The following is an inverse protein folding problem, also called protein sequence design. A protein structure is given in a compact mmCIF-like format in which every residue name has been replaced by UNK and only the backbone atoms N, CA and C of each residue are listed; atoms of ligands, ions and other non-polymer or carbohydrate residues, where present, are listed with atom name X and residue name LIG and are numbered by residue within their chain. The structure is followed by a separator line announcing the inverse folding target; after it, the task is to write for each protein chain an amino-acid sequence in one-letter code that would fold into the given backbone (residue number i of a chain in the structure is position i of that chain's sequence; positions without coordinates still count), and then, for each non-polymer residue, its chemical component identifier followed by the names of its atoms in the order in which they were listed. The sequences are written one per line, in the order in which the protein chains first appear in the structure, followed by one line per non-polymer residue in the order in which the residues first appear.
data_IF_566905589484
#
_entry.id   IF_566905589484
#
_cell.length_a   1.000
_cell.length_b   1.000
_cell.length_c   1.000
_cell.angle_alpha   90.00
_cell.angle_beta   90.00
_cell.angle_gamma   90.00
#
_symmetry.space_group_name_H-M   'P 1'
#
loop_
_entity.id
_entity.type
_entity.pdbx_description
1 polymer ?
#
# COMPACT_ATOMS: atom_id res chain seq x y z
N UNK A 1 3.12 2.54 15.65
CA UNK A 1 3.78 1.89 14.61
C UNK A 1 4.64 1.28 15.11
N UNK A 2 4.93 0.12 14.52
CA UNK A 2 6.10 -0.70 14.73
C UNK A 2 7.43 -0.20 14.29
N UNK A 3 8.50 -0.24 15.41
CA UNK A 3 10.01 -0.01 15.42
C UNK A 3 10.59 -0.98 14.88
N UNK A 4 11.19 -1.00 13.73
CA UNK A 4 11.85 -2.03 12.67
C UNK A 4 13.00 -1.60 12.72
N UNK A 5 14.06 -0.72 13.35
CA UNK A 5 15.07 0.15 12.91
C UNK A 5 16.32 -0.53 12.84
N UNK A 6 16.24 -1.63 13.83
CA UNK A 6 17.34 -3.08 13.84
C UNK A 6 16.72 -3.92 13.57
N UNK A 7 15.58 -4.25 12.70
CA UNK A 7 15.19 -5.48 11.79
C UNK A 7 15.60 -5.73 10.76
N UNK A 8 15.94 -6.71 9.95
CA UNK A 8 16.45 -7.04 8.44
C UNK A 8 15.48 -5.99 7.53
N UNK A 9 15.40 -5.50 7.01
CA UNK A 9 14.86 -5.59 5.92
C UNK A 9 14.58 -6.35 4.95
N UNK A 10 13.10 -6.70 4.67
CA UNK A 10 12.96 -7.51 3.75
C UNK A 10 13.37 -7.48 2.44
N UNK A 11 13.57 -8.97 1.32
CA UNK A 11 14.42 -8.12 0.00
C UNK A 11 13.25 -7.59 -0.74
N UNK A 12 13.30 -6.55 -2.24
CA UNK A 12 12.57 -6.46 -2.87
C UNK A 12 12.50 -7.76 -3.42
N UNK A 13 11.30 -7.70 -4.57
CA UNK A 13 10.28 -8.71 -5.45
C UNK A 13 10.51 -7.96 -6.74
N UNK A 14 10.35 -8.82 -7.95
CA UNK A 14 10.03 -7.67 -8.95
C UNK A 14 8.92 -7.26 -9.61
N UNK A 15 7.61 -7.57 -8.39
CA UNK A 15 6.76 -7.48 -8.59
C UNK A 15 5.85 -5.98 -7.78
N UNK A 16 7.09 -5.77 -6.98
CA UNK A 16 6.74 -4.44 -5.92
C UNK A 16 6.47 -3.15 -6.60
N UNK A 17 5.53 -2.80 -5.98
CA UNK A 17 4.88 -1.35 -6.17
C UNK A 17 6.24 -0.06 -6.08
N UNK A 18 6.90 0.36 -6.93
CA UNK A 18 8.05 0.83 -6.49
C UNK A 18 7.59 2.78 -7.19
N UNK A 19 7.71 3.56 -6.11
CA UNK A 19 8.01 4.97 -6.67
C UNK A 19 8.98 5.95 -5.98
N UNK A 20 9.61 7.22 -6.64
CA UNK A 20 10.41 8.19 -6.19
C UNK A 20 11.67 7.67 -7.02
N UNK A 21 12.95 8.15 -6.24
CA UNK A 21 14.05 7.99 -7.01
C UNK A 21 14.66 6.88 -6.91
N UNK A 22 14.81 6.41 -8.02
CA UNK A 22 15.70 5.21 -8.60
C UNK A 22 17.34 5.02 -7.72
N UNK A 23 17.75 5.87 -7.02
CA UNK A 23 19.26 5.73 -6.68
C UNK A 23 19.28 5.97 -5.06
N UNK A 24 17.76 6.55 -4.68
CA UNK A 24 17.66 6.23 -3.22
C UNK A 24 17.49 5.20 -2.72
N UNK A 25 18.15 4.76 -1.11
CA UNK A 25 17.54 3.43 -0.94
C UNK A 25 16.30 3.42 -0.42
N UNK A 26 15.53 2.39 -0.79
CA UNK A 26 14.60 1.83 -0.69
C UNK A 26 13.72 2.05 0.70
N UNK A 27 12.44 2.54 0.81
CA UNK A 27 11.40 2.37 2.12
C UNK A 27 10.49 1.76 1.81
N UNK A 28 10.57 0.67 2.76
CA UNK A 28 9.24 -0.28 2.56
C UNK A 28 8.51 0.06 3.34
N UNK A 29 7.28 0.07 2.89
CA UNK A 29 5.91 0.85 3.51
C UNK A 29 4.60 0.05 3.67
N UNK A 30 4.94 -0.86 4.95
CA UNK A 30 3.51 -1.72 5.36
C UNK A 30 2.85 -1.19 5.47
N UNK A 31 1.49 -1.39 4.85
CA UNK A 31 0.23 -0.08 4.93
C UNK A 31 -1.01 -0.76 4.36
N UNK A 32 -2.33 -0.06 5.44
CA UNK A 32 -3.82 -0.40 5.27
C UNK A 32 -4.13 1.04 5.26
N UNK A 33 -5.15 0.67 3.81
CA UNK A 33 -5.71 1.98 3.31
C UNK A 33 -7.14 2.92 4.71
N UNK A 34 -7.44 1.95 5.13
CA UNK A 34 -8.08 2.35 6.51
C UNK A 34 -7.33 3.55 7.11
N UNK A 35 -5.79 2.88 7.43
CA UNK A 35 -5.25 3.34 8.73
C UNK A 35 -4.99 5.07 8.18
N UNK A 36 -5.48 6.01 9.31
CA UNK A 36 -5.22 7.52 9.10
C UNK A 36 -3.60 7.37 9.29
N UNK A 37 -3.10 6.89 10.26
CA UNK A 37 -1.36 6.77 10.14
C UNK A 37 -0.96 6.34 9.04
N UNK A 38 -1.20 5.61 8.23
CA UNK A 38 -0.55 5.11 6.88
C UNK A 38 -1.14 6.15 5.72
N UNK A 39 -2.14 6.85 6.35
CA UNK A 39 -2.05 8.40 5.24
C UNK A 39 -1.70 9.49 5.10
N UNK A 40 -1.18 9.40 6.81
CA UNK A 40 0.06 10.71 7.29
C UNK A 40 1.50 10.16 6.53
N UNK A 41 1.90 8.98 6.84
CA UNK A 41 2.83 8.17 6.67
C UNK A 41 3.57 8.64 5.07
N UNK A 42 1.98 7.95 4.64
CA UNK A 42 2.24 8.29 2.86
C UNK A 42 2.69 9.94 2.24
N UNK A 43 2.36 10.67 3.04
CA UNK A 43 2.77 11.63 2.23
C UNK A 43 3.68 12.33 3.12
N UNK A 44 4.22 11.78 4.06
CA UNK A 44 5.39 12.56 4.80
C UNK A 44 6.41 11.95 3.46
N UNK A 45 6.46 10.81 3.50
CA UNK A 45 7.75 9.56 2.30
C UNK A 45 7.55 10.17 1.46
N UNK A 46 6.44 11.13 0.34
CA UNK A 46 5.84 12.24 -0.96
C UNK A 46 6.76 12.77 -0.93
N UNK A 47 6.68 13.76 0.31
CA UNK A 47 6.96 15.06 0.33
C UNK A 47 8.33 15.13 0.76
N UNK A 48 8.86 13.80 1.43
CA UNK A 48 10.62 13.91 1.90
C UNK A 48 11.03 13.23 0.01
N UNK A 49 10.66 12.99 -0.86
CA UNK A 49 11.17 12.31 -2.05
C UNK A 49 11.29 10.91 -1.96
N UNK A 50 10.91 10.54 -1.07
CA UNK A 50 11.41 9.02 -0.81
C UNK A 50 11.25 7.90 -1.94
N UNK A 51 12.47 6.64 -1.95
CA UNK A 51 12.08 5.79 -2.53
C UNK A 51 11.08 4.95 -1.98
N UNK A 52 9.60 4.76 -2.37
CA UNK A 52 8.72 3.86 -1.46
C UNK A 52 8.65 2.42 -2.25
N UNK A 53 8.55 1.64 -1.01
CA UNK A 53 7.62 0.16 -1.81
C UNK A 53 6.79 0.06 -1.36
N UNK A 54 5.46 0.24 -1.62
CA UNK A 54 4.54 0.08 -0.83
C UNK A 54 4.01 -1.42 -1.02
N UNK A 55 3.51 -2.62 0.16
CA UNK A 55 3.11 -3.56 0.39
C UNK A 55 1.90 -3.47 1.43
N UNK A 56 0.85 -4.57 1.37
CA UNK A 56 -0.19 -4.83 1.99
C UNK A 56 0.05 -5.34 3.22
N UNK A 57 -0.49 -4.48 4.60
CA UNK A 57 -0.90 -5.06 5.80
C UNK A 57 -2.25 -4.52 5.88
N UNK A 58 -3.15 -5.24 5.20
CA UNK A 58 -4.75 -5.41 5.32
C UNK A 58 -4.99 -6.70 6.08
N UNK A 59 -5.59 -6.15 7.71
CA UNK A 59 -6.29 -7.21 8.36
C UNK A 59 -7.37 -7.00 8.73
N UNK A 60 -8.30 -8.35 7.82
CA UNK A 60 -10.03 -8.14 7.88
C UNK A 60 -10.72 -7.84 9.44
N UNK A 61 -9.50 -8.19 10.90
CA UNK A 61 -9.93 -7.81 12.12
C UNK A 61 -9.90 -6.67 12.31
N UNK A 62 -9.16 -5.57 11.40
CA UNK A 62 -8.45 -4.37 11.76
C UNK A 62 -10.13 -3.21 11.36
N UNK A 63 -10.78 -3.46 10.23
CA UNK A 63 -11.53 -2.61 9.60
C UNK A 63 -11.99 -3.71 8.29
N UNK A 64 -13.68 -3.34 7.98
CA UNK A 64 -14.10 -4.70 6.88
C UNK A 64 -13.72 -3.93 5.92
N UNK A 65 -13.06 -3.09 5.39
CA UNK A 65 -12.81 -2.16 3.74
C UNK A 65 -11.04 -2.70 3.93
N UNK A 66 -10.23 -3.21 4.75
CA UNK A 66 -8.81 -2.98 4.70
C UNK A 66 -8.80 -3.86 3.55
N UNK A 67 -9.01 -5.50 3.33
CA UNK A 67 -8.86 -6.11 2.20
C UNK A 67 -9.58 -5.64 1.46
N UNK A 68 -10.91 -5.32 1.20
CA UNK A 68 -11.49 -4.46 -0.51
C UNK A 68 -10.53 -4.00 -0.72
N UNK A 69 -10.08 -2.87 0.02
CA UNK A 69 -9.18 -1.71 -0.63
C UNK A 69 -7.96 -2.41 -0.93
N UNK A 70 -7.21 -3.38 -0.29
CA UNK A 70 -5.85 -3.62 -1.06
C UNK A 70 -6.49 -4.41 -2.52
N UNK A 71 -7.45 -5.16 -2.56
CA UNK A 71 -7.97 -5.87 -3.35
C UNK A 71 -7.96 -4.93 -4.70
N UNK A 72 -8.35 -4.27 -4.50
CA UNK A 72 -9.03 -2.72 -5.44
C UNK A 72 -7.54 -2.22 -6.13
N UNK A 73 -6.85 -1.63 -5.16
CA UNK A 73 -5.50 -1.27 -5.15
C UNK A 73 -5.17 -2.14 -6.26
N UNK A 74 -4.98 -3.24 -5.90
CA UNK A 74 -3.97 -4.89 -6.91
C UNK A 74 -4.67 -4.23 -8.40
N UNK A 75 -6.25 -4.38 -8.51
CA UNK A 75 -7.42 -4.08 -9.51
C UNK A 75 -6.57 -3.25 -10.44
N UNK A 76 -6.56 -2.00 -9.90
CA UNK A 76 -6.24 -0.72 -10.44
C UNK A 76 -4.77 -0.53 -11.20
N UNK A 77 -4.15 -1.51 -10.59
CA UNK A 77 -2.31 -1.64 -10.87
C UNK A 77 -2.12 -2.63 -12.23
N UNK A 78 -3.30 -3.55 -12.42
CA UNK A 78 -2.96 -3.93 -13.56
C UNK A 78 -3.84 -3.28 -14.86
N UNK A 79 -3.96 -2.00 -13.98
CA UNK A 79 -4.36 -1.12 -15.37
C UNK A 79 -3.27 0.21 -15.51
N UNK A 80 -2.41 -0.34 -14.78
CA UNK A 80 -1.19 0.84 -14.65
C UNK A 80 -1.29 2.13 -13.39
N UNK A 81 -2.53 2.24 -12.57
CA UNK A 81 -2.77 3.61 -11.77
C UNK A 81 -2.87 3.18 -10.09
N UNK A 82 -2.05 1.87 -10.01
CA UNK A 82 -1.59 1.60 -8.76
C UNK A 82 -1.56 3.14 -8.02
N UNK A 83 -0.39 3.68 -8.01
CA UNK A 83 0.08 5.17 -7.33
C UNK A 83 -1.32 6.31 -7.15
N UNK A 84 -1.96 6.42 -8.33
CA UNK A 84 -2.87 7.04 -8.78
C UNK A 84 -3.79 6.77 -7.66
N UNK A 85 -4.49 5.70 -7.56
CA UNK A 85 -5.22 4.99 -6.52
C UNK A 85 -4.99 5.45 -5.40
N UNK A 86 -3.90 4.37 -5.12
CA UNK A 86 -3.18 4.51 -3.61
C UNK A 86 -3.50 6.15 -2.98
N UNK A 87 -3.06 7.61 -4.08
CA UNK A 87 -3.12 8.54 -3.47
C UNK A 87 -4.39 9.18 -3.40
N UNK A 88 -5.64 8.55 -3.88
CA UNK A 88 -6.82 9.24 -4.73
C UNK A 88 -7.21 8.44 -2.60
N UNK A 89 -7.20 7.12 -2.50
CA UNK A 89 -7.57 6.68 -0.89
C UNK A 89 -7.38 7.34 0.26
N UNK A 90 -6.00 7.45 -0.39
CA UNK A 90 -5.52 8.07 1.21
C UNK A 90 -5.63 9.86 1.30
N UNK A 91 -6.27 10.48 0.51
CA UNK A 91 -6.45 11.56 0.36
C UNK A 91 -8.02 12.04 0.93
N UNK A 92 -8.69 11.03 0.73
CA UNK A 92 -10.01 10.71 1.18
C UNK A 92 -10.64 9.27 1.89
N UNK A 93 -10.22 8.95 3.04
CA UNK A 93 -10.21 7.77 3.49
C UNK A 93 -11.92 7.94 4.11
N UNK A 94 -12.94 8.89 3.96
CA UNK A 94 -14.06 8.67 4.16
C UNK A 94 -14.84 8.16 3.32
N UNK A 95 -14.01 8.03 1.93
CA UNK A 95 -14.84 7.37 1.10
C UNK A 95 -14.79 6.14 0.74
N UNK A 96 -14.96 5.16 0.79
CA UNK A 96 -14.00 3.73 0.74
C UNK A 96 -15.00 2.67 0.45
N UNK A 97 -16.13 3.36 0.22
CA UNK A 97 -17.10 1.85 -0.17
C UNK A 97 -17.30 1.94 -1.58
N UNK A 98 -18.03 0.69 -2.20
CA UNK A 98 -17.76 0.42 -3.64
C UNK A 98 -17.99 1.40 -4.98
N UNK A 99 -19.65 2.55 -4.41
CA UNK A 99 -19.65 3.39 -5.48
C UNK A 99 -19.02 4.51 -5.28
N UNK A 100 -17.84 5.08 -4.48
CA UNK A 100 -16.67 5.70 -4.21
C UNK A 100 -15.96 5.05 -4.74
N UNK A 101 -15.43 4.02 -4.85
CA UNK A 101 -14.16 3.23 -5.69
C UNK A 101 -14.52 3.19 -7.22
N UNK A 102 -15.77 3.08 -7.79
CA UNK A 102 -15.93 3.32 -9.25
C UNK A 102 -15.72 4.56 -9.57
N UNK A 103 -16.61 5.20 -8.58
CA UNK A 103 -16.16 6.85 -9.69
C UNK A 103 -14.50 7.41 -9.11
N UNK A 104 -13.92 6.84 -8.14
CA UNK A 104 -12.34 7.00 -8.66
C UNK A 104 -11.99 5.88 -9.81
N UNK A 105 -12.74 4.99 -10.04
CA UNK A 105 -11.86 4.10 -11.69
C UNK A 105 -12.62 5.35 -12.20
N UNK A 106 -13.86 5.90 -12.48
CA UNK A 106 -13.74 6.68 -14.00
C UNK A 106 -13.27 8.13 -13.77
N UNK A 107 -13.16 8.67 -12.53
CA UNK A 107 -11.91 9.86 -12.44
C UNK A 107 -10.41 9.41 -13.16
N UNK A 108 -10.23 8.23 -13.16
CA UNK A 108 -9.27 7.88 -13.46
C UNK A 108 -8.58 7.39 -14.76
N UNK A 109 -9.89 7.03 -15.37
CA UNK A 109 -10.02 6.86 -16.65
C UNK A 109 -10.08 5.35 -16.96
N UNK A 110 -10.17 4.02 -15.85
CA UNK A 110 -10.17 2.75 -15.74
C UNK A 110 -11.22 2.18 -16.34
N UNK A 111 -10.96 1.22 -16.94
CA UNK A 111 -12.16 0.13 -17.24
C UNK A 111 -13.04 -0.64 -16.33
N UNK A 112 -14.08 -0.04 -16.09
CA UNK A 112 -14.54 -0.77 -14.62
C UNK A 112 -15.21 -2.11 -14.53
N UNK A 113 -15.16 -2.68 -15.71
CA UNK A 113 -15.54 -3.69 -16.01
C UNK A 113 -14.51 -4.47 -15.79
N UNK A 114 -13.30 -4.33 -15.89
CA UNK A 114 -12.11 -5.10 -16.16
C UNK A 114 -11.73 -4.91 -14.51
N UNK A 115 -11.95 -3.76 -13.64
CA UNK A 115 -11.04 -3.19 -12.70
C UNK A 115 -12.28 -4.34 -11.81
N UNK A 116 -13.68 -4.20 -11.78
CA UNK A 116 -14.68 -5.54 -10.94
C UNK A 116 -13.97 -6.68 -11.17
N UNK A 117 -13.45 -7.42 -12.33
CA UNK A 117 -13.48 -9.13 -12.43
C UNK A 117 -11.91 -8.81 -11.72
N UNK A 118 -11.00 -8.12 -11.97
CA UNK A 118 -9.56 -8.02 -11.34
C UNK A 118 -9.73 -7.89 -9.63
N UNK A 119 -10.31 -7.56 -9.17
CA UNK A 119 -10.56 -7.50 -8.00
C UNK A 119 -11.20 -8.67 -7.04
N UNK A 120 -11.62 -9.81 -8.31
CA UNK A 120 -12.41 -10.83 -7.51
C UNK A 120 -11.29 -11.85 -7.97
N UNK A 121 -9.74 -11.81 -8.30
CA UNK A 121 -9.35 -12.67 -9.06
C UNK A 121 -8.76 -13.39 -8.25
N UNK A 122 -8.57 -14.39 -8.12
CA UNK A 122 -7.48 -15.36 -6.65
C UNK A 122 -6.36 -14.73 -6.19
N UNK A 123 -6.00 -14.32 -7.64
CA UNK A 123 -4.44 -14.25 -8.14
C UNK A 123 -4.02 -13.16 -6.88
N UNK A 124 -4.75 -12.19 -7.29
CA UNK A 124 -4.50 -11.19 -6.38
C UNK A 124 -5.21 -10.96 -4.77
N UNK A 125 -6.13 -12.30 -4.70
CA UNK A 125 -6.13 -12.21 -3.40
C UNK A 125 -4.31 -12.82 -2.66
N UNK A 126 -4.42 -13.89 -2.81
CA UNK A 126 -3.11 -14.30 -2.97
C UNK A 126 -1.96 -13.52 -2.59
N UNK A 127 -1.74 -12.50 -3.59
CA UNK A 127 -0.57 -11.54 -3.28
C UNK A 127 -0.92 -10.53 -2.23
N UNK A 128 -2.27 -9.91 -1.50
CA UNK A 128 -2.30 -9.12 -0.51
C UNK A 128 -1.76 -10.24 0.75
N UNK A 129 -2.53 -11.38 0.78
CA UNK A 129 -2.30 -12.28 1.52
C UNK A 129 -0.73 -12.78 2.00
N UNK A 130 0.00 -12.79 0.40
CA UNK A 130 1.42 -12.56 0.49
C UNK A 130 2.13 -12.00 1.46
N UNK A 131 1.86 -10.52 1.20
CA UNK A 131 2.20 -9.44 1.86
C UNK A 131 2.09 -8.98 3.03
N UNK A 132 0.58 -9.54 3.93
CA UNK A 132 0.52 -9.56 5.32
C UNK A 132 1.40 -10.76 5.83
N UNK A 133 1.92 -12.20 4.83
CA UNK A 133 2.74 -13.29 6.08
C UNK A 133 4.47 -12.04 5.91
N UNK A 134 4.28 -11.75 5.00
CA UNK A 134 5.91 -10.94 4.88
C UNK A 134 5.54 -10.06 6.17
N UNK A 135 4.75 -9.37 6.26
CA UNK A 135 4.87 -8.14 7.49
C UNK A 135 5.15 -8.89 8.41
N UNK A 136 4.27 -10.00 8.97
CA UNK A 136 4.03 -10.48 10.14
C UNK A 136 5.39 -11.52 10.18
N UNK A 137 6.16 -12.34 9.42
CA UNK A 137 7.82 -12.42 9.47
C UNK A 137 8.47 -11.88 9.89
N UNK A 138 8.46 -10.38 9.41
CA UNK A 138 9.54 -9.39 9.52
C UNK A 138 9.32 -9.02 10.88
N UNK A 139 7.95 -9.33 11.35
CA UNK A 139 7.90 -8.24 13.13
C UNK A 139 7.24 -7.51 13.14
N UNK A 140 6.81 -6.90 12.15
CA UNK A 140 5.16 -5.97 11.98
C UNK A 140 4.32 -6.41 12.63
N UNK A 141 3.71 -5.42 14.05
CA UNK A 141 2.65 -5.47 14.65
C UNK A 141 1.60 -4.58 14.36
N UNK A 142 1.72 -3.42 13.65
CA UNK A 142 0.78 -2.53 13.81
C UNK A 142 1.24 -1.63 12.52
N UNK A 143 0.26 -1.24 11.82
CA UNK A 143 0.20 -0.05 10.52
C UNK A 143 0.58 1.36 11.37
N UNK A 144 1.74 2.28 10.70
CA UNK A 144 2.53 1.65 9.57
C UNK A 144 3.35 0.72 9.93
N UNK A 145 3.95 -0.28 9.37
CA UNK A 145 5.63 -0.66 9.84
C UNK A 145 6.35 -0.12 8.54
N UNK A 146 7.71 0.44 8.85
CA UNK A 146 8.27 0.88 7.77
C UNK A 146 9.82 -0.16 8.28
N UNK A 147 10.65 -0.55 7.06
CA UNK A 147 11.76 -0.35 6.98
C UNK A 147 12.70 0.27 6.26
N UNK A 148 13.65 0.12 6.84
CA UNK A 148 14.22 1.01 6.12
C UNK A 148 15.88 0.69 5.98
N UNK A 149 16.77 0.81 4.68
CA UNK A 149 17.90 0.11 4.69
C UNK A 149 19.00 1.18 4.60
N UNK A 150 18.56 1.94 4.59
CA UNK A 150 19.44 3.84 4.86
C UNK A 150 19.35 3.68 6.37
N UNK A 151 20.22 5.34 6.37
CA UNK A 151 20.29 6.09 7.28
C UNK A 151 19.38 6.76 7.50
N UNK A 152 18.92 6.36 8.53
CA UNK A 152 17.66 6.98 9.25
C UNK A 152 17.95 8.80 9.87
N UNK A 153 17.39 9.56 8.72
CA UNK A 153 17.05 11.10 9.38
C UNK A 153 16.49 11.19 10.75
N UNK A 154 17.26 11.73 11.95
CA UNK A 154 16.46 12.20 12.78
C UNK A 154 15.23 12.70 13.10
N UNK A 155 14.63 11.75 14.02
CA UNK A 155 13.00 12.18 13.86
C UNK A 155 12.37 10.93 12.66
N UNK A 156 12.97 10.38 12.47
CA UNK A 156 12.24 9.74 11.25
C UNK A 156 11.66 8.47 12.32
#
# INVERSE_FOLDING_TARGET
MTDLRSAPVPPLRDDDHVRGPADAPPVLFYADFTCPRCAVEAKRLADADARVVFRHFALKARHPRSVPLALAAEAAARQGAFWAFHDAIYEDQGRIDDPHLWHRCEALGLDLQRFEADRRDPAIAERVRRDVRDALRAGATTTPAIFDSGERSPGS
#
